data_IF_684802958806
#
_entry.id   IF_684802958806
#
_cell.length_a   1.000
_cell.length_b   1.000
_cell.length_c   1.000
_cell.angle_alpha   90.00
_cell.angle_beta   90.00
_cell.angle_gamma   90.00
#
_symmetry.space_group_name_H-M   'P 1'
#
loop_
_entity.id
_entity.type
_entity.pdbx_description
1 polymer ?
#
# COMPACT_ATOMS: atom_id res chain seq x y z
N UNK A 1 1.34 11.06 -19.67
CA UNK A 1 2.25 10.28 -20.24
C UNK A 1 1.91 8.92 -20.09
N UNK A 2 2.57 7.46 -20.68
CA UNK A 2 2.55 6.45 -20.50
C UNK A 2 3.49 5.54 -20.22
N UNK A 3 3.76 4.91 -19.34
CA UNK A 3 4.91 3.89 -19.58
C UNK A 3 4.32 2.03 -19.36
N UNK A 4 4.97 1.40 -20.09
CA UNK A 4 5.01 -0.04 -19.98
C UNK A 4 5.49 -0.44 -18.89
N UNK A 5 4.89 -1.14 -17.97
CA UNK A 5 5.05 -1.63 -16.40
C UNK A 5 5.39 -3.12 -16.45
N UNK A 6 4.91 -3.79 -17.65
CA UNK A 6 5.19 -5.64 -17.91
C UNK A 6 4.31 -5.82 -18.66
N UNK A 7 3.99 -7.78 -19.03
CA UNK A 7 2.97 -8.17 -19.78
C UNK A 7 1.80 -8.32 -19.09
N UNK A 8 0.48 -8.77 -19.48
CA UNK A 8 -0.93 -8.41 -19.52
C UNK A 8 -0.90 -9.25 -18.24
N UNK A 9 -0.55 -10.14 -17.19
CA UNK A 9 -0.78 -10.62 -15.94
C UNK A 9 -0.67 -9.98 -14.97
N UNK A 10 -1.14 -9.56 -14.21
CA UNK A 10 -1.04 -8.47 -13.19
C UNK A 10 -0.03 -8.54 -12.36
N UNK A 11 0.51 -9.69 -11.70
CA UNK A 11 1.49 -10.84 -10.87
C UNK A 11 2.70 -9.75 -11.66
N UNK A 12 2.88 -9.68 -12.45
CA UNK A 12 4.30 -9.25 -13.79
C UNK A 12 4.29 -8.12 -14.13
N UNK A 13 2.76 -7.37 -14.02
CA UNK A 13 2.68 -5.51 -14.28
C UNK A 13 2.33 -5.00 -13.13
N UNK A 14 0.98 -5.46 -12.21
CA UNK A 14 0.30 -3.94 -11.83
C UNK A 14 0.82 -4.43 -10.19
N UNK A 15 1.15 -5.49 -9.97
CA UNK A 15 1.24 -6.00 -8.58
C UNK A 15 3.03 -5.80 -8.55
N UNK A 16 3.91 -6.06 -9.29
CA UNK A 16 5.26 -5.90 -9.41
C UNK A 16 5.80 -4.04 -9.19
N UNK A 17 5.84 -4.37 -7.89
CA UNK A 17 6.46 -2.95 -6.83
C UNK A 17 7.67 -2.38 -7.84
N UNK A 18 8.65 -3.13 -8.54
CA UNK A 18 10.06 -2.56 -9.06
C UNK A 18 9.40 -1.83 -10.07
N UNK A 19 8.48 -2.59 -11.12
CA UNK A 19 8.53 -2.16 -12.16
C UNK A 19 7.62 -0.67 -11.96
N UNK A 20 6.92 -0.42 -10.83
CA UNK A 20 5.51 0.51 -10.88
C UNK A 20 6.47 1.80 -10.82
N UNK A 21 8.08 1.61 -9.39
CA UNK A 21 9.00 2.26 -8.85
C UNK A 21 9.97 2.45 -9.52
N UNK A 22 10.15 1.81 -10.93
CA UNK A 22 11.12 2.10 -12.00
C UNK A 22 10.38 2.98 -12.72
N UNK A 23 9.31 2.97 -13.20
CA UNK A 23 8.54 4.04 -13.82
C UNK A 23 8.33 5.46 -13.48
N UNK A 24 8.24 5.44 -11.52
CA UNK A 24 7.81 6.79 -11.30
C UNK A 24 9.25 7.72 -11.53
N UNK A 25 10.47 6.73 -11.47
CA UNK A 25 11.49 7.15 -11.52
C UNK A 25 12.03 7.82 -12.57
N UNK A 26 11.81 6.86 -13.63
CA UNK A 26 12.15 7.67 -14.69
C UNK A 26 11.40 8.65 -15.38
N UNK A 27 9.55 8.80 -15.15
CA UNK A 27 8.99 9.71 -15.61
C UNK A 27 9.16 11.35 -14.00
N UNK A 28 9.80 10.96 -12.99
CA UNK A 28 10.08 11.76 -12.20
C UNK A 28 8.71 12.22 -11.73
N UNK A 29 7.69 11.60 -11.30
CA UNK A 29 6.24 11.34 -10.77
C UNK A 29 7.03 11.64 -9.16
N UNK A 30 6.70 12.54 -8.33
CA UNK A 30 6.38 13.34 -6.89
C UNK A 30 5.72 12.15 -6.03
N UNK A 31 4.43 11.68 -6.92
CA UNK A 31 3.31 11.06 -6.11
C UNK A 31 2.75 9.53 -7.07
N UNK A 32 2.46 8.43 -5.95
CA UNK A 32 1.47 7.84 -6.73
C UNK A 32 0.23 7.61 -5.44
N UNK A 33 -0.83 7.43 -6.66
CA UNK A 33 -2.28 7.06 -5.91
C UNK A 33 -2.41 5.65 -6.47
N UNK A 34 -2.67 4.69 -5.54
CA UNK A 34 -2.41 3.20 -5.94
C UNK A 34 -4.51 2.73 -6.14
N UNK A 35 -4.93 3.75 -6.12
CA UNK A 35 -6.76 3.66 -6.13
C UNK A 35 -6.94 2.85 -5.62
N UNK A 36 -7.99 1.24 -5.10
CA UNK A 36 -8.40 0.61 -5.12
C UNK A 36 -7.39 -1.19 -5.13
N UNK A 37 -8.13 -1.91 -4.36
CA UNK A 37 -6.94 -3.22 -4.78
C UNK A 37 -5.57 -3.05 -5.19
N UNK A 38 -5.14 -4.67 -5.98
CA UNK A 38 -3.72 -4.44 -6.25
C UNK A 38 -2.70 -3.75 -5.26
N UNK A 39 -1.96 -2.64 -4.87
CA UNK A 39 -0.84 -2.16 -3.37
C UNK A 39 -1.63 -1.65 -2.80
N UNK A 40 -2.91 -0.86 -3.28
CA UNK A 40 -3.01 0.14 -2.26
C UNK A 40 -2.87 -0.25 -0.55
N UNK A 41 -3.35 -1.75 -0.31
CA UNK A 41 -2.89 -2.20 0.80
C UNK A 41 -1.93 -2.87 1.28
N UNK A 42 -0.87 -2.74 0.64
CA UNK A 42 0.48 -3.07 0.78
C UNK A 42 1.59 -2.00 1.20
N UNK A 43 1.65 -2.33 3.33
CA UNK A 43 2.40 -1.85 3.55
C UNK A 43 3.92 -1.51 2.90
N UNK A 44 4.83 -2.91 2.32
CA UNK A 44 6.01 -2.57 1.86
C UNK A 44 6.09 -1.80 0.30
N UNK A 45 4.43 -1.57 -0.51
CA UNK A 45 5.00 -0.75 -1.33
C UNK A 45 4.58 0.69 -1.14
N UNK A 46 4.14 0.90 0.50
CA UNK A 46 4.01 2.65 0.87
C UNK A 46 5.56 2.92 1.19
N UNK A 47 6.28 1.95 2.07
CA UNK A 47 7.21 1.85 2.36
C UNK A 47 8.65 2.29 1.33
N UNK A 48 8.60 1.42 0.39
CA UNK A 48 9.43 1.55 -0.57
C UNK A 48 9.19 2.78 -1.92
N UNK A 49 7.98 3.27 -1.77
CA UNK A 49 7.84 4.91 -1.98
C UNK A 49 8.48 5.74 -1.41
N UNK A 50 8.18 5.80 -0.10
CA UNK A 50 8.91 6.58 0.95
C UNK A 50 10.13 6.49 1.19
N UNK A 51 11.06 5.77 0.53
CA UNK A 51 12.45 5.39 0.67
C UNK A 51 13.11 6.14 -0.29
N UNK A 52 11.99 6.27 -1.75
CA UNK A 52 12.59 6.78 -3.04
C UNK A 52 12.41 7.87 -3.20
N UNK A 53 11.68 8.86 -1.99
CA UNK A 53 10.72 10.04 -1.34
C UNK A 53 9.58 10.37 -2.91
N UNK A 54 9.27 9.20 -3.15
CA UNK A 54 7.74 9.30 -3.49
C UNK A 54 6.57 9.61 -2.60
N UNK A 55 5.67 10.06 -2.98
CA UNK A 55 4.73 10.53 -1.98
C UNK A 55 3.77 9.01 -2.26
N UNK A 56 3.65 8.52 -1.36
CA UNK A 56 2.13 7.51 -1.34
C UNK A 56 0.89 8.18 -1.14
N UNK A 57 0.12 8.43 -2.05
CA UNK A 57 -1.50 9.06 -1.66
C UNK A 57 -2.49 7.87 -1.14
N UNK A 58 -2.32 7.92 0.47
CA UNK A 58 -2.59 6.88 1.54
C UNK A 58 -2.43 6.75 2.60
N UNK A 59 -2.51 6.23 3.41
CA UNK A 59 -1.96 5.61 4.81
C UNK A 59 -0.41 4.93 4.48
N UNK A 60 0.36 5.78 5.82
CA UNK A 60 1.63 4.91 5.90
C UNK A 60 1.59 3.83 6.12
N UNK A 61 2.86 2.89 5.97
CA UNK A 61 3.22 1.26 5.66
C UNK A 61 2.92 0.80 7.15
N UNK A 62 2.86 1.73 8.37
CA UNK A 62 2.28 1.23 9.32
C UNK A 62 1.12 1.09 10.06
N UNK A 63 0.53 1.87 9.61
CA UNK A 63 -1.48 1.95 9.19
C UNK A 63 -1.53 1.13 8.76
N UNK A 64 -0.91 0.61 7.50
CA UNK A 64 -1.57 -0.94 6.34
C UNK A 64 -1.00 -1.75 7.35
N UNK A 65 -0.01 -1.94 7.93
CA UNK A 65 0.15 -3.04 8.57
C UNK A 65 -0.95 -3.36 9.98
N UNK A 66 -1.41 -2.31 10.52
CA UNK A 66 -2.29 -2.29 11.93
C UNK A 66 -3.09 -3.05 11.49
N UNK A 67 -3.92 -1.88 10.35
CA UNK A 67 -5.35 -2.27 9.69
C UNK A 67 -5.42 -3.50 8.69
N UNK A 68 -4.07 -4.29 8.42
CA UNK A 68 -4.44 -5.31 7.21
C UNK A 68 -4.80 -6.58 8.10
N UNK A 69 -4.21 -6.37 9.40
CA UNK A 69 -4.40 -7.91 10.08
C UNK A 69 -5.71 -7.28 10.86
N UNK A 70 -6.56 -8.10 10.65
CA UNK A 70 -8.46 -8.30 11.53
C UNK A 70 -8.18 -8.47 12.78
N UNK A 71 -7.08 -9.10 13.25
CA UNK A 71 -7.14 -9.14 14.81
C UNK A 71 -6.38 -7.86 15.12
N UNK A 72 -5.44 -7.73 14.61
CA UNK A 72 -4.54 -6.58 15.16
C UNK A 72 -5.21 -5.48 14.96
N UNK A 73 -6.30 -4.87 14.19
CA UNK A 73 -6.51 -4.13 14.06
C UNK A 73 -7.71 -4.28 15.10
N UNK A 74 -8.62 -5.29 15.48
CA UNK A 74 -9.35 -5.15 16.64
C UNK A 74 -9.04 -5.25 17.56
N UNK A 75 -7.69 -5.40 18.05
CA UNK A 75 -7.00 -5.20 19.40
C UNK A 75 -6.31 -3.62 19.09
N UNK A 76 -6.00 -2.93 18.53
CA UNK A 76 -6.00 -1.87 18.17
C UNK A 76 -7.14 -1.23 18.63
N UNK A 77 -8.93 -1.44 18.09
CA UNK A 77 -9.53 -0.45 18.02
C UNK A 77 -10.29 -0.67 19.93
N UNK A 78 -9.76 -1.92 20.37
CA UNK A 78 -10.34 -2.19 21.55
C UNK A 78 -9.08 -1.24 22.72
N UNK A 79 -7.93 -1.30 22.69
CA UNK A 79 -6.82 -0.34 23.04
C UNK A 79 -7.23 0.82 23.40
N UNK A 80 -8.03 1.56 22.08
CA UNK A 80 -8.31 2.68 21.93
C UNK A 80 -9.87 3.48 22.54
N UNK A 81 -10.19 2.36 23.43
CA UNK A 81 -11.36 2.50 23.95
C UNK A 81 -12.64 2.47 22.99
N UNK A 82 -12.55 1.79 22.00
CA UNK A 82 -13.32 2.19 20.22
C UNK A 82 -14.47 0.34 20.89
N UNK A 83 -15.62 0.78 20.73
CA UNK A 83 -16.38 -0.35 20.61
C UNK A 83 -16.07 -1.26 19.58
N UNK A 84 -15.88 -2.91 19.79
CA UNK A 84 -16.10 -3.60 19.10
C UNK A 84 -16.56 -4.84 19.16
N UNK A 85 -17.09 -5.02 18.13
CA UNK A 85 -18.15 -6.74 18.43
C UNK A 85 -17.20 -7.94 18.73
N UNK A 86 -18.08 -8.53 19.95
CA UNK A 86 -17.28 -9.43 20.90
C UNK A 86 -17.09 -10.95 19.58
N UNK A 87 -16.26 -11.92 19.93
CA UNK A 87 -15.43 -12.42 19.26
C UNK A 87 -14.22 -12.67 19.56
N UNK A 88 -13.27 -13.98 19.32
CA UNK A 88 -12.39 -14.44 19.37
C UNK A 88 -11.59 -13.59 18.88
N UNK A 89 -10.23 -13.24 19.97
CA UNK A 89 -8.94 -12.43 20.44
C UNK A 89 -7.77 -13.24 19.12
#
# INVERSE_FOLDING_TARGET
>A
ESVCIGPPPSRDSYLNIHQIVAACEITGADAVHPGYGFLSENAKFADILAAHNITFIGPTGDHIRIMGDKIEAKRTAKRLGIPVVPGSD
#
